data_IF_428938712976
#
_entry.id   IF_428938712976
#
_cell.length_a   1.000
_cell.length_b   1.000
_cell.length_c   1.000
_cell.angle_alpha   90.00
_cell.angle_beta   90.00
_cell.angle_gamma   90.00
#
_symmetry.space_group_name_H-M   'P 1'
#
loop_
_entity.id
_entity.type
_entity.pdbx_description
1 polymer ?
#
# COMPACT_ATOMS: atom_id res chain seq x y z
N UNK A 1 45.79 -35.53 -80.01
CA UNK A 1 45.21 -34.35 -81.14
C UNK A 1 44.98 -32.74 -80.35
N UNK A 2 45.47 -31.85 -80.71
CA UNK A 2 45.57 -30.59 -80.49
C UNK A 2 45.25 -30.21 -79.16
N UNK A 3 46.40 -29.30 -78.46
CA UNK A 3 47.00 -27.93 -78.22
C UNK A 3 45.53 -27.44 -78.00
N UNK A 4 45.60 -26.14 -76.94
CA UNK A 4 46.26 -25.16 -76.69
C UNK A 4 45.59 -24.57 -75.17
N UNK A 5 46.38 -24.29 -74.30
CA UNK A 5 47.54 -23.25 -73.68
C UNK A 5 47.07 -22.15 -73.71
N UNK A 6 46.87 -21.48 -72.83
CA UNK A 6 47.01 -20.13 -72.61
C UNK A 6 46.24 -19.68 -70.96
N UNK A 7 48.01 -18.97 -70.25
CA UNK A 7 48.44 -17.78 -70.09
C UNK A 7 47.86 -17.91 -69.22
N UNK A 8 48.85 -17.38 -68.13
CA UNK A 8 48.72 -15.96 -67.02
C UNK A 8 47.72 -15.12 -67.09
N UNK A 9 47.06 -14.94 -65.97
CA UNK A 9 47.89 -13.67 -64.91
C UNK A 9 47.35 -13.79 -63.59
N UNK A 10 48.71 -13.36 -62.31
CA UNK A 10 48.49 -13.32 -61.04
C UNK A 10 48.08 -12.14 -61.14
N UNK A 11 46.64 -12.14 -60.13
CA UNK A 11 46.30 -10.78 -59.53
C UNK A 11 46.23 -11.31 -57.65
N UNK A 12 47.74 -10.81 -57.01
CA UNK A 12 47.24 -10.31 -55.74
C UNK A 12 46.42 -9.37 -55.49
N UNK A 13 45.03 -10.29 -54.44
CA UNK A 13 44.37 -9.81 -53.98
C UNK A 13 44.73 -9.72 -52.72
N UNK A 14 45.42 -8.65 -52.01
CA UNK A 14 45.55 -8.45 -50.93
C UNK A 14 44.25 -7.91 -50.01
N UNK A 15 43.75 -9.42 -49.48
CA UNK A 15 42.30 -9.14 -48.28
C UNK A 15 43.00 -8.67 -46.80
N UNK A 16 42.64 -6.99 -46.84
CA UNK A 16 42.90 -6.57 -45.29
C UNK A 16 41.87 -6.87 -44.59
N UNK A 17 42.21 -8.00 -43.79
CA UNK A 17 41.65 -8.72 -42.92
C UNK A 17 40.34 -7.31 -41.09
N UNK A 18 39.74 -6.31 -41.57
CA UNK A 18 39.70 -5.01 -40.65
C UNK A 18 38.96 -6.25 -39.53
N UNK A 19 39.56 -6.23 -38.36
CA UNK A 19 38.93 -7.07 -37.15
C UNK A 19 38.42 -5.90 -36.28
N UNK A 20 36.76 -5.82 -36.86
CA UNK A 20 35.79 -5.37 -36.00
C UNK A 20 35.65 -5.53 -34.93
N UNK A 21 36.35 -4.92 -33.92
CA UNK A 21 35.91 -5.24 -32.27
C UNK A 21 34.46 -4.58 -32.04
N UNK A 22 33.84 -6.16 -32.08
CA UNK A 22 32.60 -5.41 -31.27
C UNK A 22 32.66 -5.36 -29.72
N UNK A 23 32.83 -4.03 -29.66
CA UNK A 23 32.51 -3.22 -28.00
C UNK A 23 31.15 -4.18 -27.79
N UNK A 24 30.90 -5.45 -27.09
CA UNK A 24 29.64 -5.43 -25.85
C UNK A 24 30.39 -4.57 -24.81
N UNK A 25 29.11 -3.33 -25.30
CA UNK A 25 28.54 -2.92 -24.72
C UNK A 25 27.57 -3.51 -23.07
N UNK A 26 28.01 -3.67 -21.98
CA UNK A 26 26.85 -4.40 -21.45
C UNK A 26 26.10 -3.74 -20.77
N UNK A 27 24.56 -3.81 -21.54
CA UNK A 27 23.79 -3.02 -21.45
C UNK A 27 23.49 -3.50 -19.64
N UNK A 28 24.16 -2.08 -19.11
CA UNK A 28 23.63 -2.39 -17.28
C UNK A 28 22.29 -2.81 -17.36
N UNK A 29 21.76 -3.96 -16.54
CA UNK A 29 20.33 -4.05 -16.34
C UNK A 29 19.51 -2.81 -15.46
N UNK A 30 18.79 -2.25 -16.11
CA UNK A 30 18.43 -1.19 -15.72
C UNK A 30 17.71 -1.48 -14.69
N UNK A 31 18.39 -1.20 -13.50
CA UNK A 31 16.86 -1.61 -12.19
C UNK A 31 16.34 -0.65 -12.02
N UNK A 32 15.37 -0.37 -12.89
CA UNK A 32 14.44 0.77 -12.40
C UNK A 32 13.86 0.98 -10.82
N UNK A 33 15.05 1.70 -10.14
CA UNK A 33 14.46 2.07 -9.11
C UNK A 33 13.47 2.77 -8.89
N UNK A 34 12.14 2.49 -7.44
CA UNK A 34 11.13 3.53 -7.92
C UNK A 34 11.50 4.20 -6.65
N UNK A 35 11.15 5.61 -7.64
CA UNK A 35 11.54 6.46 -6.75
C UNK A 35 10.31 6.92 -5.39
N UNK A 36 11.29 6.40 -4.21
CA UNK A 36 10.39 6.56 -2.77
C UNK A 36 10.38 7.87 -2.35
N UNK A 37 9.27 8.83 -2.31
CA UNK A 37 9.06 10.04 -1.99
C UNK A 37 8.79 9.84 -0.19
N UNK A 38 9.67 10.55 0.33
CA UNK A 38 9.58 10.72 1.77
C UNK A 38 9.30 12.13 2.64
N UNK A 39 8.34 12.14 3.16
CA UNK A 39 7.53 13.40 3.32
C UNK A 39 7.90 13.76 5.48
N UNK A 40 8.88 14.47 5.51
CA UNK A 40 8.65 14.52 7.41
C UNK A 40 7.43 15.23 7.81
N UNK A 41 6.73 14.90 8.92
CA UNK A 41 5.44 15.12 9.21
C UNK A 41 5.29 15.53 10.35
N UNK A 42 7.01 15.35 11.55
CA UNK A 42 7.66 16.06 12.72
C UNK A 42 9.06 15.70 12.18
N UNK A 43 9.80 16.05 13.07
CA UNK A 43 11.83 15.53 13.57
C UNK A 43 11.29 14.24 13.88
N UNK A 44 10.01 13.23 14.00
CA UNK A 44 10.63 11.87 14.60
C UNK A 44 9.43 11.31 13.71
N UNK A 45 8.66 11.21 12.82
CA UNK A 45 7.70 11.08 11.92
C UNK A 45 7.62 11.47 10.69
N UNK A 46 7.74 10.58 9.66
CA UNK A 46 7.85 10.71 8.33
C UNK A 46 7.07 9.77 7.76
N UNK A 47 6.32 9.59 6.10
CA UNK A 47 5.43 9.44 5.23
C UNK A 47 6.17 9.25 4.21
N UNK A 48 6.84 7.80 4.05
CA UNK A 48 7.31 7.20 2.65
C UNK A 48 6.02 6.90 1.49
N UNK A 49 5.84 7.27 0.55
CA UNK A 49 4.81 7.07 -0.83
C UNK A 49 5.72 6.36 -1.89
N UNK A 50 5.29 4.97 -2.30
CA UNK A 50 6.00 4.19 -3.05
C UNK A 50 4.93 3.77 -4.12
N UNK A 51 5.16 2.10 -4.60
CA UNK A 51 4.41 1.71 -5.32
C UNK A 51 2.66 0.71 -4.45
N UNK A 52 3.22 0.72 -3.06
CA UNK A 52 1.49 0.35 -2.36
C UNK A 52 1.60 1.20 -1.44
N UNK A 53 0.70 0.81 -0.28
CA UNK A 53 0.33 1.53 0.92
C UNK A 53 1.46 2.82 1.35
N UNK A 54 0.95 3.70 1.89
CA UNK A 54 1.46 4.36 2.71
C UNK A 54 2.48 3.47 4.00
N UNK A 55 3.88 4.43 3.75
CA UNK A 55 4.65 3.58 5.04
C UNK A 55 4.75 4.92 6.09
N UNK A 56 4.64 4.50 7.35
CA UNK A 56 4.82 5.67 8.24
C UNK A 56 6.32 5.01 8.62
N UNK A 57 7.45 6.22 9.26
CA UNK A 57 8.71 5.80 10.00
C UNK A 57 8.50 6.20 11.30
N UNK A 58 8.67 5.77 12.35
CA UNK A 58 8.63 6.31 13.45
C UNK A 58 10.14 6.35 14.47
N UNK A 59 10.76 7.31 14.66
CA UNK A 59 12.12 7.18 15.20
C UNK A 59 11.31 7.06 16.67
N UNK A 60 11.78 6.34 17.75
CA UNK A 60 11.37 6.29 18.94
C UNK A 60 12.13 5.48 19.78
N UNK A 61 13.11 6.40 21.01
CA UNK A 61 14.16 5.84 21.93
C UNK A 61 15.28 5.45 20.45
N UNK A 62 15.90 4.49 20.88
CA UNK A 62 16.99 3.68 20.00
C UNK A 62 16.61 2.81 18.84
N UNK A 63 15.45 2.59 18.52
CA UNK A 63 15.07 2.12 17.15
C UNK A 63 13.94 2.97 16.43
N UNK A 64 13.89 2.24 15.37
CA UNK A 64 12.76 2.63 14.53
C UNK A 64 11.63 1.70 14.54
N UNK A 65 10.26 2.11 14.19
CA UNK A 65 9.01 1.48 14.33
C UNK A 65 8.71 1.70 12.57
N UNK A 66 8.26 0.73 11.79
CA UNK A 66 7.89 1.25 10.48
C UNK A 66 6.39 0.69 10.40
N UNK A 67 5.57 1.25 9.82
CA UNK A 67 4.19 1.11 9.91
C UNK A 67 4.01 0.78 8.02
N UNK A 68 3.55 -0.53 8.44
CA UNK A 68 3.62 -1.61 6.54
C UNK A 68 4.50 -1.73 6.65
N UNK A 69 4.85 -2.17 5.11
CA UNK A 69 6.35 -2.65 4.37
C UNK A 69 6.22 -2.69 3.00
N UNK A 70 4.75 -1.69 1.98
CA UNK A 70 4.62 -2.21 0.52
C UNK A 70 5.16 -3.73 0.30
N UNK A 71 5.85 -3.70 -1.06
CA UNK A 71 6.00 -4.65 -1.95
C UNK A 71 7.45 -5.04 -1.60
N UNK A 72 7.80 -6.39 -1.82
CA UNK A 72 9.35 -7.17 -1.97
C UNK A 72 10.41 -6.57 -2.81
N UNK A 73 9.23 -6.19 -3.62
CA UNK A 73 10.38 -5.52 -5.30
C UNK A 73 11.13 -4.50 -4.97
N UNK A 74 10.62 -2.94 -4.17
CA UNK A 74 10.95 -2.47 -3.62
C UNK A 74 11.46 -1.98 -2.50
N UNK A 75 11.51 -3.16 -1.73
CA UNK A 75 11.99 -2.74 -0.39
C UNK A 75 13.64 -2.47 -0.01
N UNK A 76 14.39 -2.40 -1.42
CA UNK A 76 15.91 -1.75 -1.41
C UNK A 76 15.74 -0.33 -1.38
N UNK A 77 14.69 0.16 -2.38
CA UNK A 77 14.57 1.61 -2.33
C UNK A 77 13.98 1.84 -0.75
N UNK A 78 12.90 1.68 -0.44
CA UNK A 78 12.25 1.64 1.07
C UNK A 78 13.25 1.62 2.13
N UNK A 79 14.14 0.85 2.47
CA UNK A 79 15.09 0.84 3.09
C UNK A 79 16.75 2.18 2.89
N UNK A 80 16.44 2.36 1.38
CA UNK A 80 17.68 3.10 1.53
C UNK A 80 17.04 4.59 1.95
N UNK A 81 15.68 4.58 1.99
CA UNK A 81 14.92 6.11 2.45
C UNK A 81 14.56 5.94 3.73
N UNK A 82 14.68 4.97 4.65
CA UNK A 82 14.81 4.24 5.83
C UNK A 82 15.45 5.00 6.52
N UNK A 83 17.55 4.54 5.79
CA UNK A 83 18.56 4.81 6.51
C UNK A 83 18.80 6.50 6.25
N UNK A 84 18.40 7.01 5.38
CA UNK A 84 18.64 8.44 4.98
C UNK A 84 17.54 9.08 5.97
N UNK A 85 16.70 8.84 6.46
CA UNK A 85 16.48 9.25 8.28
C UNK A 85 16.90 9.00 9.25
N UNK A 86 17.33 7.68 9.57
CA UNK A 86 18.03 7.69 11.00
C UNK A 86 18.88 6.57 10.57
N UNK A 87 20.14 6.36 11.12
CA UNK A 87 20.72 5.32 11.64
C UNK A 87 20.57 4.11 12.33
N UNK A 88 19.65 4.37 13.03
CA UNK A 88 18.95 3.12 14.04
C UNK A 88 18.21 2.13 13.68
N UNK A 89 18.20 1.02 14.35
CA UNK A 89 18.15 -0.17 13.47
C UNK A 89 16.01 -0.24 13.74
N UNK A 90 15.24 -0.87 12.66
CA UNK A 90 14.12 -1.25 13.03
C UNK A 90 13.98 -2.53 13.50
N UNK A 91 13.61 -2.08 14.72
CA UNK A 91 13.18 -2.72 15.53
C UNK A 91 11.63 -3.79 15.21
N UNK A 92 10.97 -2.66 15.34
CA UNK A 92 8.92 -3.14 15.21
C UNK A 92 8.46 -2.82 13.61
N UNK A 93 7.97 -3.86 12.75
CA UNK A 93 7.16 -3.51 11.49
C UNK A 93 5.55 -3.95 12.15
N UNK A 94 4.80 -2.82 12.41
CA UNK A 94 3.30 -2.46 12.32
C UNK A 94 2.22 -2.60 11.15
N UNK A 95 1.63 -3.77 10.69
CA UNK A 95 1.17 -4.07 9.55
C UNK A 95 -0.72 -2.93 9.75
N UNK A 96 -1.02 -2.40 8.96
CA UNK A 96 -2.29 -2.23 9.72
C UNK A 96 -3.81 -3.19 8.91
N UNK A 97 -2.92 -4.06 8.02
CA UNK A 97 -4.00 -5.23 7.85
C UNK A 97 -3.33 -6.04 6.82
N UNK A 98 -3.70 -7.12 6.16
CA UNK A 98 -3.19 -8.38 5.84
C UNK A 98 -2.38 -8.23 4.05
N UNK A 99 -3.16 -7.13 3.08
CA UNK A 99 -2.95 -6.79 1.69
C UNK A 99 -1.36 -6.68 1.77
N UNK A 100 -1.25 -7.84 0.04
CA UNK A 100 0.34 -7.81 -0.27
C UNK A 100 1.26 -6.14 -0.05
N UNK A 101 0.54 -5.13 -0.64
CA UNK A 101 0.98 -3.91 -0.64
C UNK A 101 1.10 -3.22 0.74
N UNK A 102 0.97 -4.08 1.84
CA UNK A 102 1.17 -3.45 2.93
C UNK A 102 2.12 -4.45 3.60
N UNK A 103 1.91 -5.41 3.51
CA UNK A 103 2.91 -7.15 4.27
C UNK A 103 3.83 -7.35 3.21
N UNK A 104 4.00 -7.35 2.07
CA UNK A 104 4.81 -8.47 1.18
C UNK A 104 6.34 -7.84 1.52
N UNK A 105 7.42 -7.19 1.96
CA UNK A 105 8.19 -6.89 2.55
C UNK A 105 8.58 -7.28 4.01
N UNK A 106 8.03 -7.46 4.56
CA UNK A 106 7.68 -7.92 6.02
C UNK A 106 8.81 -9.21 5.94
N UNK A 107 8.85 -9.91 5.31
CA UNK A 107 10.81 -10.64 5.70
C UNK A 107 11.30 -10.66 4.81
N UNK A 108 11.95 -9.27 4.15
CA UNK A 108 13.10 -8.46 4.04
C UNK A 108 13.52 -7.70 5.06
N UNK A 109 12.47 -7.27 6.11
CA UNK A 109 12.72 -6.39 7.36
C UNK A 109 13.04 -7.34 8.17
N UNK A 110 12.68 -8.73 8.31
CA UNK A 110 12.59 -9.49 9.18
C UNK A 110 14.10 -10.25 8.88
N UNK A 111 14.58 -10.54 7.73
CA UNK A 111 15.96 -10.84 7.24
C UNK A 111 17.12 -9.70 7.56
N UNK A 112 16.49 -8.63 7.52
CA UNK A 112 17.59 -7.22 7.36
C UNK A 112 18.33 -6.78 8.81
N UNK A 113 16.97 -6.74 9.84
CA UNK A 113 17.18 -6.09 10.95
C UNK A 113 16.16 -7.09 12.07
N UNK A 114 15.98 -8.49 11.96
CA UNK A 114 15.87 -9.14 12.80
C UNK A 114 14.37 -8.19 13.45
N UNK A 115 13.61 -8.15 12.48
CA UNK A 115 12.33 -7.04 13.54
C UNK A 115 11.10 -7.95 13.62
N UNK A 116 10.36 -7.12 14.70
CA UNK A 116 9.27 -8.31 14.83
C UNK A 116 8.22 -7.33 14.04
N UNK A 117 7.47 -8.07 13.88
CA UNK A 117 5.92 -8.23 13.24
C UNK A 117 4.71 -7.80 13.99
N UNK A 118 3.75 -7.02 14.44
CA UNK A 118 3.15 -6.23 14.89
C UNK A 118 1.64 -6.31 14.38
N UNK A 119 0.65 -7.33 14.56
CA UNK A 119 -0.78 -6.86 13.75
C UNK A 119 -1.78 -7.46 14.80
N UNK A 120 -3.15 -6.98 14.05
CA UNK A 120 -4.15 -7.93 14.81
C UNK A 120 -4.08 -9.48 14.25
N UNK A 121 -4.87 -9.89 15.23
CA UNK A 121 -5.17 -11.12 14.53
C UNK A 121 -5.33 -11.56 13.79
N UNK A 122 -6.82 -11.12 13.06
CA UNK A 122 -7.06 -11.54 11.83
C UNK A 122 -6.49 -11.16 10.72
N UNK A 123 -5.37 -10.40 10.90
CA UNK A 123 -4.70 -10.29 9.90
C UNK A 123 -3.93 -11.38 9.43
N UNK A 124 -3.33 -12.62 10.70
CA UNK A 124 -2.58 -13.45 10.27
C UNK A 124 -3.14 -14.62 9.70
N UNK A 125 -4.64 -14.78 9.73
CA UNK A 125 -5.46 -14.99 8.81
C UNK A 125 -5.98 -15.16 7.25
N UNK A 126 -5.46 -13.59 6.90
CA UNK A 126 -5.43 -13.09 5.77
C UNK A 126 -3.92 -13.21 5.07
N UNK A 127 -2.98 -13.21 5.65
CA UNK A 127 -2.10 -13.19 4.94
C UNK A 127 -1.98 -14.68 4.77
N UNK A 128 -2.19 -15.78 5.90
CA UNK A 128 -2.15 -17.24 5.82
C UNK A 128 -3.17 -17.75 4.82
N UNK A 129 -4.17 -17.29 4.30
CA UNK A 129 -4.62 -17.26 3.04
C UNK A 129 -4.13 -17.02 1.93
N UNK A 130 -3.30 -16.33 1.41
CA UNK A 130 -3.03 -15.75 0.67
C UNK A 130 -1.50 -16.44 0.00
N UNK A 131 -0.71 -16.49 1.33
CA UNK A 131 0.37 -17.70 1.11
C UNK A 131 0.31 -19.32 0.45
N UNK A 132 -1.07 -19.57 1.09
CA UNK A 132 -1.44 -20.98 0.58
C UNK A 132 -1.43 -20.58 -1.44
N UNK A 133 -1.52 -19.42 -1.86
CA UNK A 133 -1.96 -19.42 -3.36
C UNK A 133 -0.50 -18.60 -3.97
N UNK A 134 0.79 -18.52 -3.32
CA UNK A 134 1.46 -17.65 -3.46
C UNK A 134 3.16 -18.28 -3.46
N UNK A 135 4.24 -18.09 -4.75
CA UNK A 135 5.18 -18.89 -4.77
C UNK A 135 5.97 -17.95 -3.55
N UNK A 136 6.03 -16.98 -2.79
CA UNK A 136 6.72 -16.53 -2.53
C UNK A 136 5.96 -15.25 -0.75
N UNK A 137 5.79 -16.87 -0.02
CA UNK A 137 5.13 -16.38 1.17
C UNK A 137 5.26 -15.07 1.79
N UNK A 138 4.15 -14.22 2.64
CA UNK A 138 4.68 -13.47 3.42
C UNK A 138 4.90 -14.03 4.63
N UNK A 139 6.17 -13.29 5.43
CA UNK A 139 5.78 -13.55 7.03
C UNK A 139 4.79 -13.06 7.84
N UNK A 140 4.41 -13.94 8.46
CA UNK A 140 3.52 -13.57 9.31
C UNK A 140 3.58 -13.05 10.89
N UNK A 141 2.76 -12.22 11.26
CA UNK A 141 3.16 -11.58 12.62
C UNK A 141 3.51 -12.30 13.80
N UNK A 142 4.67 -12.00 13.99
CA UNK A 142 5.17 -12.66 15.74
C UNK A 142 4.25 -12.32 16.82
N UNK A 143 4.04 -11.16 16.73
CA UNK A 143 3.20 -10.20 17.83
C UNK A 143 2.10 -10.24 17.16
N UNK A 144 0.22 -10.72 17.81
CA UNK A 144 -0.61 -10.28 17.77
C UNK A 144 -1.25 -9.79 18.94
N UNK A 145 -2.58 -9.45 18.68
CA UNK A 145 -3.23 -8.40 19.22
C UNK A 145 -5.02 -8.54 19.08
N UNK A 146 -6.19 -8.37 20.34
CA UNK A 146 -7.63 -8.19 19.73
C UNK A 146 -8.14 -7.34 19.50
N UNK A 147 -7.87 -6.06 20.35
CA UNK A 147 -8.75 -4.84 20.48
C UNK A 147 -7.61 -3.72 20.28
N UNK A 148 -6.83 -3.66 21.19
CA UNK A 148 -5.51 -2.52 21.37
C UNK A 148 -4.78 -3.03 22.25
N UNK A 149 -3.31 -2.69 21.41
CA UNK A 149 -2.17 -2.66 21.91
C UNK A 149 -1.44 -1.41 22.20
N UNK A 150 -0.98 -0.99 23.73
CA UNK A 150 0.53 0.27 23.41
C UNK A 150 1.46 -0.20 23.81
N UNK A 151 2.43 0.44 23.16
CA UNK A 151 4.00 0.40 22.95
C UNK A 151 4.40 1.75 23.57
N UNK A 152 4.87 1.41 24.68
CA UNK A 152 6.01 2.41 25.43
C UNK A 152 6.50 3.12 24.74
N UNK A 153 7.25 4.12 24.63
CA UNK A 153 8.92 4.56 24.13
C UNK A 153 8.38 6.69 24.40
N UNK A 154 9.45 7.37 23.76
CA UNK A 154 9.41 8.60 23.22
C UNK A 154 8.21 8.96 23.00
N UNK A 155 7.72 8.11 21.96
CA UNK A 155 6.60 8.45 21.29
C UNK A 155 5.65 6.94 21.75
N UNK A 156 4.48 7.49 22.27
CA UNK A 156 3.62 6.06 22.40
C UNK A 156 2.91 6.33 21.16
N UNK A 157 2.80 4.42 21.28
CA UNK A 157 1.95 4.18 19.99
C UNK A 157 0.66 3.30 20.44
N UNK A 158 -0.02 4.06 20.03
CA UNK A 158 -1.34 2.63 20.48
C UNK A 158 -1.78 2.53 19.08
N UNK A 159 -1.89 1.18 19.06
CA UNK A 159 -2.88 0.31 17.97
C UNK A 159 -4.51 -0.37 18.37
N UNK A 160 -4.94 0.18 17.48
CA UNK A 160 -6.25 0.34 18.00
C UNK A 160 -6.88 -0.53 16.09
N UNK A 161 -8.05 -1.88 16.82
CA UNK A 161 -8.85 -2.48 16.06
C UNK A 161 -9.96 -2.00 15.46
N UNK A 162 -10.69 -2.00 14.11
CA UNK A 162 -11.75 -1.19 13.76
C UNK A 162 -12.38 -2.32 13.03
N UNK A 163 -13.34 -3.64 13.51
CA UNK A 163 -14.04 -4.08 12.80
C UNK A 163 -14.90 -3.93 11.93
N UNK A 164 -14.40 -5.25 10.99
CA UNK A 164 -15.11 -5.31 9.59
C UNK A 164 -14.68 -3.52 8.39
N UNK A 165 -13.62 -2.86 8.84
CA UNK A 165 -13.55 -1.90 7.87
C UNK A 165 -13.37 -2.03 6.79
N UNK A 166 -12.09 -1.50 5.90
CA UNK A 166 -11.54 -2.54 4.90
C UNK A 166 -11.49 -3.97 4.61
N UNK A 167 -11.27 -4.70 5.60
CA UNK A 167 -11.29 -5.96 5.55
C UNK A 167 -11.66 -6.19 7.17
N UNK A 168 -11.11 -7.91 7.50
CA UNK A 168 -11.80 -7.89 8.78
C UNK A 168 -10.48 -7.81 10.31
N UNK A 169 -9.47 -7.24 9.54
CA UNK A 169 -8.21 -7.16 10.43
C UNK A 169 -7.55 -5.86 10.63
N UNK A 170 -8.49 -4.50 10.00
CA UNK A 170 -7.97 -3.48 10.26
C UNK A 170 -7.62 -2.95 11.36
N UNK A 171 -6.12 -2.00 11.53
CA UNK A 171 -5.71 -1.41 12.63
C UNK A 171 -5.96 0.15 12.37
N UNK A 172 -5.67 0.77 13.13
CA UNK A 172 -5.07 2.24 13.26
C UNK A 172 -3.70 2.14 14.09
N UNK A 173 -2.69 2.76 13.57
CA UNK A 173 -1.51 3.71 14.78
C UNK A 173 -2.17 4.77 14.92
N UNK A 174 -2.05 5.58 16.37
CA UNK A 174 -2.00 6.41 16.58
C UNK A 174 -0.75 7.04 17.50
N UNK A 175 -0.56 8.22 17.12
CA UNK A 175 0.87 8.65 17.75
C UNK A 175 0.39 9.82 18.53
N UNK A 176 -0.19 9.50 19.93
CA UNK A 176 -0.59 10.98 20.67
C UNK A 176 0.22 12.14 20.81
N UNK A 177 1.20 11.83 21.05
CA UNK A 177 2.24 13.29 21.40
C UNK A 177 2.64 13.42 20.00
N UNK A 178 2.62 13.20 18.89
CA UNK A 178 3.38 13.74 17.46
C UNK A 178 1.90 13.80 16.68
N UNK A 179 0.39 13.84 17.65
CA UNK A 179 -0.91 13.93 17.17
C UNK A 179 -1.12 13.55 15.32
N UNK A 180 -0.28 12.34 15.47
CA UNK A 180 -0.41 11.57 14.13
C UNK A 180 -1.19 10.46 14.11
N UNK A 181 -1.85 9.96 13.17
CA UNK A 181 -2.55 8.92 13.24
C UNK A 181 -2.52 8.09 11.48
N UNK A 182 -2.11 7.05 11.78
CA UNK A 182 -1.78 6.64 10.10
C UNK A 182 -3.07 5.08 10.34
N UNK A 183 -3.70 5.73 9.46
CA UNK A 183 -5.36 5.18 9.02
C UNK A 183 -4.80 3.49 8.55
N UNK A 184 -4.34 3.09 8.05
CA UNK A 184 -4.40 2.47 6.69
C UNK A 184 -5.40 2.41 5.74
N UNK A 185 -5.62 1.18 5.23
CA UNK A 185 -7.02 1.08 4.38
C UNK A 185 -8.48 1.69 4.88
N UNK A 186 -8.43 1.93 6.07
CA UNK A 186 -9.63 2.70 6.76
C UNK A 186 -9.98 4.20 5.31
N UNK A 187 -8.88 4.33 5.58
CA UNK A 187 -8.39 5.62 4.54
C UNK A 187 -7.93 5.41 2.87
N UNK A 188 -8.88 5.43 1.96
CA UNK A 188 -8.52 6.24 0.90
C UNK A 188 -8.81 7.92 0.67
N UNK A 189 -7.85 8.44 0.90
CA UNK A 189 -8.33 9.41 0.43
C UNK A 189 -7.83 9.93 -0.69
N UNK A 190 -9.10 11.10 -1.36
CA UNK A 190 -8.88 11.46 -2.71
C UNK A 190 -8.94 10.13 -4.03
N UNK A 191 -9.35 9.34 -3.01
CA UNK A 191 -10.30 8.31 -4.30
C UNK A 191 -11.21 7.42 -3.57
N UNK A 192 -12.06 6.92 -4.30
CA UNK A 192 -12.88 5.61 -4.23
C UNK A 192 -12.15 4.50 -2.86
N UNK A 193 -12.93 4.13 -2.08
CA UNK A 193 -12.07 3.01 -1.15
C UNK A 193 -12.27 1.48 -1.82
N UNK A 194 -11.50 0.64 -1.43
CA UNK A 194 -11.83 -0.60 -1.71
C UNK A 194 -12.26 -1.03 -0.62
N UNK A 195 -13.22 -1.99 -0.59
CA UNK A 195 -14.11 -2.44 0.45
C UNK A 195 -13.69 -3.90 0.13
N UNK A 196 -12.83 -4.68 0.73
CA UNK A 196 -12.67 -6.07 0.52
C UNK A 196 -13.75 -6.84 1.50
N UNK A 197 -15.14 -7.41 0.60
CA UNK A 197 -16.35 -7.60 1.10
C UNK A 197 -15.90 -9.38 1.60
N UNK A 198 -14.90 -9.98 0.77
CA UNK A 198 -14.89 -10.90 0.70
C UNK A 198 -13.74 -11.51 2.07
N UNK A 199 -13.12 -11.02 1.86
CA UNK A 199 -12.35 -11.05 3.60
C UNK A 199 -12.78 -9.95 4.92
N UNK A 200 -14.36 -9.95 4.48
CA UNK A 200 -14.98 -8.96 5.60
C UNK A 200 -15.20 -7.95 5.98
N UNK A 201 -14.31 -6.75 4.91
CA UNK A 201 -15.09 -5.60 5.00
C UNK A 201 -15.88 -5.12 4.82
N UNK A 202 -16.77 -4.48 5.05
CA UNK A 202 -18.00 -3.45 5.14
C UNK A 202 -17.92 -2.22 5.06
N UNK A 203 -18.90 -1.53 4.47
CA UNK A 203 -19.24 -0.25 4.37
C UNK A 203 -19.40 0.73 5.69
N UNK A 204 -20.32 -0.65 6.45
CA UNK A 204 -20.72 0.15 7.84
C UNK A 204 -19.61 0.23 8.92
N UNK A 205 -18.70 -0.85 8.56
CA UNK A 205 -17.80 -0.94 9.48
C UNK A 205 -16.43 0.30 9.14
N UNK A 206 -16.23 0.56 7.21
CA UNK A 206 -15.42 1.45 7.25
C UNK A 206 -15.69 3.19 7.48
N UNK A 207 -17.12 3.08 7.46
CA UNK A 207 -17.59 4.33 8.21
C UNK A 207 -17.01 4.43 9.67
N UNK A 208 -17.56 3.53 10.36
CA UNK A 208 -17.58 2.95 11.76
C UNK A 208 -15.75 3.31 12.32
N UNK A 209 -14.91 2.98 11.49
CA UNK A 209 -13.57 3.24 11.66
C UNK A 209 -13.33 4.67 11.36
N UNK A 210 -13.56 5.21 9.88
CA UNK A 210 -13.49 6.69 9.84
C UNK A 210 -13.85 7.32 10.88
N UNK A 211 -15.32 7.25 11.36
CA UNK A 211 -15.66 7.93 12.75
C UNK A 211 -14.88 7.88 13.89
N UNK A 212 -14.37 6.88 14.50
CA UNK A 212 -13.74 6.46 15.39
C UNK A 212 -12.15 7.64 15.07
N UNK A 213 -11.85 7.76 13.92
CA UNK A 213 -10.44 8.28 13.57
C UNK A 213 -10.52 9.71 13.62
N UNK A 214 -11.93 10.74 13.30
CA UNK A 214 -12.53 11.58 13.65
C UNK A 214 -12.74 11.93 14.86
N UNK A 215 -13.11 10.53 15.97
CA UNK A 215 -13.09 11.28 17.31
C UNK A 215 -11.93 11.37 18.10
N UNK A 216 -10.92 10.52 17.67
CA UNK A 216 -9.58 11.00 18.13
C UNK A 216 -8.58 12.04 17.90
N UNK A 217 -8.78 12.71 16.28
CA UNK A 217 -8.29 13.96 15.79
C UNK A 217 -8.94 15.47 16.15
N UNK A 218 -7.61 16.12 16.68
CA UNK A 218 -8.20 17.19 16.68
C UNK A 218 -8.21 17.59 15.38
N UNK A 219 -8.26 19.48 15.16
CA UNK A 219 -7.72 20.12 13.80
C UNK A 219 -6.51 20.63 13.34
N UNK A 220 -5.33 20.06 14.22
CA UNK A 220 -3.97 19.78 13.77
C UNK A 220 -3.80 18.75 13.74
N UNK A 221 -4.36 17.03 14.20
CA UNK A 221 -3.80 16.13 13.64
C UNK A 221 -3.53 16.06 12.49
N UNK A 222 -2.63 15.20 11.99
CA UNK A 222 -1.96 14.70 10.25
C UNK A 222 -2.71 13.28 10.34
N UNK A 223 -3.68 13.18 9.44
CA UNK A 223 -3.87 11.50 9.13
C UNK A 223 -3.32 11.06 7.51
N UNK A 224 -2.12 9.97 8.08
CA UNK A 224 -1.94 9.37 6.80
C UNK A 224 -2.82 8.22 6.29
N UNK A 225 -3.29 8.44 5.34
CA UNK A 225 -4.00 7.62 4.63
C UNK A 225 -3.10 5.93 4.26
N UNK A 226 -3.87 4.86 4.30
CA UNK A 226 -3.14 3.77 3.83
C UNK A 226 -3.16 4.40 1.95
N UNK A 227 -3.83 4.92 1.52
CA UNK A 227 -3.52 5.75 -0.43
C UNK A 227 -3.65 6.99 -0.46
N UNK A 228 -3.11 7.51 -1.16
CA UNK A 228 -3.61 9.15 -0.98
C UNK A 228 -2.62 10.25 -0.08
N UNK A 229 -3.18 11.21 -0.57
CA UNK A 229 -1.87 12.29 0.54
C UNK A 229 -2.76 12.11 2.06
N UNK A 230 -1.90 13.14 3.04
CA UNK A 230 -2.33 13.28 4.25
C UNK A 230 -3.61 13.80 4.44
N UNK A 231 -4.32 13.93 5.36
CA UNK A 231 -5.47 14.40 5.41
C UNK A 231 -5.43 15.27 6.87
N UNK A 232 -6.56 16.06 6.63
CA UNK A 232 -6.74 17.19 8.05
C UNK A 232 -8.05 16.28 8.42
N UNK A 233 -8.58 16.61 9.81
CA UNK A 233 -9.94 16.08 10.62
C UNK A 233 -11.09 17.02 9.31
N UNK A 234 -11.13 18.11 9.14
CA UNK A 234 -11.89 18.45 8.24
C UNK A 234 -12.06 17.68 6.57
N UNK A 235 -10.94 17.51 6.17
CA UNK A 235 -10.95 16.33 5.16
C UNK A 235 -11.48 15.23 5.35
N UNK A 236 -11.35 14.53 6.38
CA UNK A 236 -12.01 13.06 6.82
C UNK A 236 -13.29 13.40 6.98
N UNK A 237 -14.11 14.24 8.07
CA UNK A 237 -15.31 14.44 7.81
C UNK A 237 -16.06 14.57 6.45
N UNK A 238 -15.45 15.44 5.54
CA UNK A 238 -15.69 15.64 4.05
C UNK A 238 -15.98 14.10 3.52
N UNK A 239 -14.61 13.44 3.86
CA UNK A 239 -14.80 12.43 2.92
C UNK A 239 -15.95 11.21 3.67
N UNK A 240 -15.83 11.30 4.74
CA UNK A 240 -16.97 10.58 5.47
C UNK A 240 -18.04 10.60 5.10
N UNK A 241 -18.66 11.86 4.82
CA UNK A 241 -19.76 12.52 4.69
C UNK A 241 -19.99 11.96 2.97
N UNK A 242 -19.34 11.85 2.39
CA UNK A 242 -19.72 11.43 0.77
C UNK A 242 -19.97 9.83 0.78
N UNK A 243 -18.72 9.30 1.39
CA UNK A 243 -19.43 7.49 1.85
C UNK A 243 -20.71 7.09 2.17
N UNK A 244 -20.95 8.24 3.07
CA UNK A 244 -22.77 7.92 4.20
C UNK A 244 -23.44 8.40 2.73
N UNK A 245 -23.28 9.68 2.32
CA UNK A 245 -24.45 9.34 1.16
C UNK A 245 -24.60 8.61 -0.06
N UNK A 246 -23.04 8.10 -0.26
CA UNK A 246 -23.43 7.00 -1.56
C UNK A 246 -24.24 5.82 -0.88
N UNK A 247 -23.37 5.25 0.16
CA UNK A 247 -24.56 4.18 1.15
C UNK A 247 -25.78 4.95 1.10
N UNK A 248 -26.46 5.32 1.62
CA UNK A 248 -27.55 5.68 1.93
C UNK A 248 -28.50 5.59 0.50
N UNK A 249 -27.80 6.47 -0.54
CA UNK A 249 -28.41 5.86 -1.76
C UNK A 249 -28.68 4.69 -2.39
N UNK A 250 -27.63 3.57 -1.94
CA UNK A 250 -27.42 2.77 -2.84
C UNK A 250 -28.32 1.92 -1.47
N UNK A 251 -28.27 2.14 -0.52
CA UNK A 251 -29.05 1.12 0.56
C UNK A 251 -30.61 1.26 0.61
N UNK A 252 -31.23 2.80 -0.12
CA UNK A 252 -32.45 2.99 -0.22
C UNK A 252 -32.89 2.80 -1.43
N UNK A 253 -32.17 2.36 -2.25
CA UNK A 253 -32.19 1.56 -3.94
C UNK A 253 -32.41 -0.09 -3.91
N UNK A 254 -31.49 -0.39 -2.91
CA UNK A 254 -31.45 -1.76 -2.52
C UNK A 254 -32.90 -2.22 -1.78
N UNK A 255 -33.29 -1.38 -1.13
CA UNK A 255 -34.18 -1.72 -0.17
C UNK A 255 -35.91 -1.78 -1.30
N UNK A 256 -35.84 -0.86 -2.09
CA UNK A 256 -36.98 -0.48 -3.07
C UNK A 256 -36.92 -2.16 -4.01
N UNK A 257 -36.25 -2.82 -3.70
CA UNK A 257 -35.77 -4.30 -4.19
C UNK A 257 -35.00 -3.72 -6.03
N UNK A 258 -34.23 -2.79 -5.81
CA UNK A 258 -33.44 -2.35 -7.40
C UNK A 258 -31.96 -3.59 -7.40
N UNK A 259 -32.05 -4.08 -8.52
CA UNK A 259 -30.56 -4.82 -8.57
C UNK A 259 -29.76 -4.16 -8.71
N UNK A 260 -28.51 -4.54 -8.26
CA UNK A 260 -27.18 -4.13 -8.82
C UNK A 260 -27.19 -3.35 -10.42
N UNK A 261 -27.10 -3.88 -11.18
CA UNK A 261 -27.16 -3.27 -12.56
C UNK A 261 -27.80 -2.06 -12.08
N UNK A 262 -29.06 -2.22 -11.80
CA UNK A 262 -29.82 -0.77 -11.22
C UNK A 262 -29.94 0.52 -11.15
N UNK A 263 -29.16 -0.20 -9.83
CA UNK A 263 -28.38 0.77 -9.06
C UNK A 263 -27.25 1.42 -9.89
N UNK A 264 -26.27 0.66 -10.07
CA UNK A 264 -24.98 1.15 -11.18
C UNK A 264 -25.47 2.80 -12.49
N UNK A 265 -26.34 1.87 -12.67
CA UNK A 265 -26.98 2.59 -13.76
C UNK A 265 -27.76 4.25 -13.05
N UNK A 266 -28.23 4.25 -12.13
CA UNK A 266 -28.91 5.57 -11.23
C UNK A 266 -27.37 6.47 -10.94
N UNK A 267 -26.13 5.74 -11.21
CA UNK A 267 -25.00 6.56 -10.73
C UNK A 267 -25.15 7.28 -9.57
N UNK A 268 -25.22 6.58 -8.37
CA UNK A 268 -25.21 7.42 -6.96
C UNK A 268 -24.09 7.92 -6.73
N UNK A 269 -23.19 7.39 -6.94
CA UNK A 269 -21.94 8.32 -6.41
C UNK A 269 -21.55 9.49 -7.64
N UNK A 270 -22.59 9.89 -8.67
CA UNK A 270 -22.11 10.81 -10.33
C UNK A 270 -21.10 11.79 -9.59
N UNK A 271 -21.39 12.86 -8.23
CA UNK A 271 -20.92 13.70 -8.16
C UNK A 271 -19.04 13.78 -7.99
N UNK A 272 -19.08 12.57 -7.44
CA UNK A 272 -17.29 12.13 -6.76
C UNK A 272 -16.63 11.60 -8.04
N UNK A 273 -17.60 11.09 -9.36
CA UNK A 273 -16.86 9.96 -10.27
C UNK A 273 -15.38 10.60 -11.22
N UNK A 274 -15.05 12.36 -11.37
CA UNK A 274 -14.01 12.79 -11.58
C UNK A 274 -13.20 12.74 -10.87
N UNK A 275 -13.42 13.00 -9.56
CA UNK A 275 -12.44 13.66 -8.46
C UNK A 275 -11.85 12.26 -7.89
N UNK A 276 -12.88 10.83 -7.73
CA UNK A 276 -12.38 9.63 -6.69
C UNK A 276 -12.17 8.23 -7.51
N UNK A 277 -12.48 8.76 -8.70
CA UNK A 277 -12.34 6.61 -9.53
C UNK A 277 -10.64 7.25 -9.53
N UNK A 278 -10.34 5.95 -9.83
CA UNK A 278 -8.85 5.37 -10.10
C UNK A 278 -8.84 4.45 -10.46
N UNK A 279 -7.88 3.54 -11.32
CA UNK A 279 -7.61 2.51 -12.12
C UNK A 279 -8.16 0.87 -11.47
N UNK A 280 -8.00 1.09 -10.07
CA UNK A 280 -8.03 0.11 -9.26
C UNK A 280 -9.53 -0.07 -9.22
N UNK A 281 -10.39 1.36 -8.54
CA UNK A 281 -11.56 0.77 -7.66
C UNK A 281 -12.51 2.24 -8.37
N UNK A 282 -13.52 2.07 -9.03
CA UNK A 282 -14.53 3.26 -10.09
C UNK A 282 -15.98 3.19 -8.81
N UNK A 283 -16.58 4.29 -9.48
CA UNK A 283 -17.83 3.68 -8.85
C UNK A 283 -18.90 2.87 -8.92
N UNK A 284 -18.70 2.22 -10.19
CA UNK A 284 -19.45 1.19 -10.68
C UNK A 284 -19.11 -0.36 -8.81
N UNK A 285 -17.29 -0.46 -9.33
CA UNK A 285 -16.91 -1.34 -7.72
C UNK A 285 -17.12 -0.53 -6.21
N UNK A 286 -17.36 0.65 -6.49
CA UNK A 286 -17.91 1.04 -5.16
C UNK A 286 -19.39 0.61 -4.60
N UNK A 287 -20.28 1.07 -5.20
CA UNK A 287 -21.57 0.95 -5.51
C UNK A 287 -21.77 -0.74 -5.40
N UNK A 288 -20.77 -1.47 -6.20
CA UNK A 288 -21.18 -3.20 -5.64
C UNK A 288 -20.46 -3.68 -4.39
N UNK A 289 -19.67 -3.05 -3.99
CA UNK A 289 -19.00 -3.36 -2.33
C UNK A 289 -19.88 -3.18 -1.69
N UNK A 290 -20.64 -2.30 -1.78
CA UNK A 290 -21.75 -1.00 -0.73
C UNK A 290 -22.87 -2.18 -1.08
N UNK A 291 -23.39 -2.15 -2.34
CA UNK A 291 -24.85 -3.39 -2.26
C UNK A 291 -24.38 -4.62 -1.52
N UNK A 292 -22.82 -5.39 -1.86
CA UNK A 292 -22.79 -6.22 -1.19
C UNK A 292 -22.94 -6.85 0.27
N UNK A 293 -21.73 -5.81 0.98
CA UNK A 293 -21.80 -5.39 2.16
C UNK A 293 -22.92 -5.31 3.09
N UNK A 294 -24.27 -4.32 2.46
CA UNK A 294 -25.61 -4.05 3.38
C UNK A 294 -26.25 -5.42 3.35
N UNK A 295 -26.83 -5.83 4.28
CA UNK A 295 -27.35 -6.32 4.88
C UNK A 295 -29.26 -6.11 4.55
#
# INVERSE_FOLDING_TARGET
MLFLSFLTMKLKFLTAILASAISMTALADGTHSTQIKTTPLNHSVYMLEGQGGNIAVIENNDALYVVDTQFANIYADIKSEIGKISPKPVRYVINTHGHNDHTNGNASFVKDFNATIIAHHNTSDLITAYNQNNATPNTLPHLTFEKSLKLAGDEPIHLMYFANAHTNGDIIVHLPKSNIIHAGDILFFGRFPFIDVKNGGTIDGMINGLNGIIALADDNTKIIAGHGNIASKSELITHTKMLTTIKNRVAKLKKKGKTLAQIQASRPAKEWENSHNWNFINSEKLVESIYQSLK
#
